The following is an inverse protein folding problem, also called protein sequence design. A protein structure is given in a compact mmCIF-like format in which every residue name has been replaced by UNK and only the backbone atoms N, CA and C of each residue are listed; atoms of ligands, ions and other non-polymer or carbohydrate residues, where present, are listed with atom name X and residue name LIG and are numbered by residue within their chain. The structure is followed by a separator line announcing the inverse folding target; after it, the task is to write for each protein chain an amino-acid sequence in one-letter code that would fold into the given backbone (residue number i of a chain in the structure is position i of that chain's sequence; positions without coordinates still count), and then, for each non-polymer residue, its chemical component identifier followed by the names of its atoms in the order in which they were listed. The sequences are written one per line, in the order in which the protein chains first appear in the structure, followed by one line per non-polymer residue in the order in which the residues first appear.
data_IF_590512894598
#
_entry.id   IF_590512894598
#
_cell.length_a   1.000
_cell.length_b   1.000
_cell.length_c   1.000
_cell.angle_alpha   90.00
_cell.angle_beta   90.00
_cell.angle_gamma   90.00
#
_symmetry.space_group_name_H-M   'P 1'
#
loop_
_entity.id
_entity.type
_entity.pdbx_description
1 polymer ?
#
# COMPACT_ATOMS: atom_id res chain seq x y z
N UNK A 1 -12.97 6.90 26.11
CA UNK A 1 -11.92 6.71 24.81
C UNK A 1 -11.01 5.55 25.83
N UNK A 2 -10.62 5.60 27.11
CA UNK A 2 -10.38 4.75 28.14
C UNK A 2 -10.58 3.15 27.94
N UNK A 3 -11.92 3.07 28.13
CA UNK A 3 -12.47 1.66 27.24
C UNK A 3 -12.53 1.11 26.05
N UNK A 4 -12.05 1.91 25.08
CA UNK A 4 -11.97 2.03 24.07
C UNK A 4 -10.79 1.31 23.06
N UNK A 5 -9.89 2.15 24.16
CA UNK A 5 -8.66 1.91 23.62
C UNK A 5 -8.25 1.04 24.18
N UNK A 6 -9.01 1.08 25.82
CA UNK A 6 -8.68 -0.68 26.26
C UNK A 6 -9.23 -1.98 25.59
N UNK A 7 -10.75 -1.63 25.01
CA UNK A 7 -11.40 -2.55 24.16
C UNK A 7 -10.21 -2.61 22.86
N UNK A 8 -9.54 -1.87 22.25
CA UNK A 8 -8.38 -2.00 21.44
C UNK A 8 -6.86 -3.17 21.32
N UNK A 9 -6.54 -2.50 22.86
CA UNK A 9 -5.27 -2.90 23.91
C UNK A 9 -5.89 -4.18 24.24
N UNK A 10 -7.24 -4.58 24.43
CA UNK A 10 -7.37 -5.94 25.05
C UNK A 10 -7.35 -6.61 23.70
N UNK A 11 -8.11 -6.38 23.05
CA UNK A 11 -7.81 -7.31 21.51
C UNK A 11 -6.80 -7.18 20.79
N UNK A 12 -5.81 -6.25 20.75
CA UNK A 12 -4.46 -6.86 20.63
C UNK A 12 -3.45 -7.58 21.39
N UNK A 13 -3.92 -6.97 22.68
CA UNK A 13 -3.02 -8.28 23.56
C UNK A 13 -3.47 -9.45 24.22
N UNK A 14 -5.11 -9.86 24.25
CA UNK A 14 -5.94 -10.80 24.23
C UNK A 14 -5.54 -11.88 23.28
N UNK A 15 -4.95 -11.33 21.78
CA UNK A 15 -5.01 -12.60 20.29
C UNK A 15 -3.30 -12.40 20.25
N UNK A 16 -2.83 -11.53 20.91
CA UNK A 16 -1.35 -11.95 20.71
C UNK A 16 -1.00 -13.06 21.99
N UNK A 17 -1.48 -13.44 22.95
CA UNK A 17 -1.47 -14.43 24.08
C UNK A 17 -1.91 -15.60 23.68
N UNK A 18 -2.53 -15.58 23.01
CA UNK A 18 -4.15 -16.86 22.32
C UNK A 18 -3.86 -16.93 20.90
N UNK A 19 -2.31 -16.81 20.31
CA UNK A 19 -1.65 -17.07 19.09
C UNK A 19 -2.15 -18.61 19.39
N UNK A 20 -2.44 -19.68 18.64
CA UNK A 20 -2.21 -20.59 17.97
C UNK A 20 -1.19 -20.64 17.44
N UNK A 21 0.21 -22.01 18.24
CA UNK A 21 1.01 -21.95 17.51
C UNK A 21 1.37 -21.50 16.09
N UNK A 22 2.30 -21.14 15.14
CA UNK A 22 2.44 -20.88 13.47
C UNK A 22 2.12 -21.99 13.14
N UNK A 23 1.08 -21.92 11.87
CA UNK A 23 0.42 -22.80 11.19
C UNK A 23 2.08 -23.37 10.43
N UNK A 24 2.21 -24.62 10.59
CA UNK A 24 3.48 -25.44 10.43
C UNK A 24 3.93 -24.45 8.48
N UNK A 25 4.63 -24.47 8.37
CA UNK A 25 5.58 -23.78 7.23
C UNK A 25 4.87 -24.77 5.75
N UNK A 26 4.31 -25.89 6.22
CA UNK A 26 3.38 -27.01 5.37
C UNK A 26 2.49 -26.60 4.31
N UNK A 27 1.73 -25.31 5.26
CA UNK A 27 0.36 -24.63 4.67
C UNK A 27 0.57 -23.50 4.02
N UNK A 28 1.49 -22.91 4.15
CA UNK A 28 1.69 -21.29 3.22
C UNK A 28 2.28 -22.49 1.93
N UNK A 29 3.71 -23.20 2.35
CA UNK A 29 4.19 -24.00 1.15
C UNK A 29 3.05 -25.11 -0.05
N UNK A 30 2.05 -25.13 0.43
CA UNK A 30 1.08 -25.66 0.00
C UNK A 30 0.26 -25.07 -0.68
N UNK A 31 -0.67 -23.39 -0.16
CA UNK A 31 -1.08 -22.80 -0.85
C UNK A 31 0.11 -21.99 -1.92
N UNK A 32 0.86 -21.60 -1.61
CA UNK A 32 2.01 -21.07 -2.89
C UNK A 32 2.21 -21.73 -4.08
N UNK A 33 2.37 -23.35 -3.79
CA UNK A 33 2.44 -24.34 -4.57
C UNK A 33 1.15 -24.24 -5.91
N UNK A 34 -0.20 -24.33 -4.84
CA UNK A 34 -1.53 -24.07 -5.59
C UNK A 34 -1.54 -22.90 -6.09
N UNK A 35 -1.34 -21.58 -6.17
CA UNK A 35 -1.39 -20.22 -6.80
C UNK A 35 -0.32 -20.82 -7.84
N UNK A 36 0.80 -21.30 -7.84
CA UNK A 36 1.88 -21.31 -8.83
C UNK A 36 1.49 -22.05 -9.82
N UNK A 37 0.73 -23.05 -9.43
CA UNK A 37 0.54 -24.30 -10.15
C UNK A 37 -0.85 -23.72 -11.43
N UNK A 38 -1.29 -22.79 -10.29
CA UNK A 38 -2.78 -22.05 -10.90
C UNK A 38 -2.08 -21.26 -11.82
N UNK A 39 -1.53 -20.16 -11.43
CA UNK A 39 -0.42 -19.12 -12.61
C UNK A 39 0.03 -20.17 -13.74
N UNK A 40 0.53 -21.12 -13.11
CA UNK A 40 1.59 -21.81 -14.54
C UNK A 40 0.61 -22.65 -15.55
N UNK A 41 -0.38 -23.32 -15.01
CA UNK A 41 -1.94 -23.74 -16.14
C UNK A 41 -2.65 -22.55 -16.70
N UNK A 42 -2.61 -21.14 -16.23
CA UNK A 42 -2.98 -19.75 -16.99
C UNK A 42 -2.18 -19.65 -17.92
N UNK A 43 -0.62 -19.29 -17.55
CA UNK A 43 0.21 -19.16 -18.48
C UNK A 43 0.86 -20.20 -19.63
N UNK A 44 0.73 -21.23 -19.40
CA UNK A 44 1.39 -21.82 -20.16
C UNK A 44 0.27 -22.66 -20.77
N UNK A 45 -1.16 -22.46 -21.34
CA UNK A 45 -1.62 -22.95 -22.36
C UNK A 45 -1.84 -24.48 -22.61
N UNK A 46 -2.02 -25.41 -21.11
CA UNK A 46 -2.27 -26.76 -21.64
C UNK A 46 -3.55 -27.45 -20.81
N UNK A 47 -4.63 -27.22 -21.60
CA UNK A 47 -6.23 -27.86 -21.08
C UNK A 47 -6.01 -29.25 -20.29
N UNK A 48 -5.26 -30.18 -20.57
CA UNK A 48 -5.18 -31.63 -20.03
C UNK A 48 -4.65 -31.77 -18.76
N UNK A 49 -3.83 -30.78 -18.08
CA UNK A 49 -3.38 -30.82 -16.09
C UNK A 49 -4.73 -30.50 -15.96
N UNK A 50 -5.80 -29.41 -16.08
CA UNK A 50 -6.61 -29.14 -14.98
C UNK A 50 -7.36 -29.92 -14.74
N UNK A 51 -7.67 -31.25 -15.55
CA UNK A 51 -8.91 -31.98 -15.17
C UNK A 51 -8.21 -33.11 -13.59
N UNK A 52 -6.82 -32.95 -13.70
CA UNK A 52 -6.50 -34.07 -12.80
C UNK A 52 -6.01 -33.23 -11.52
N UNK A 53 -6.34 -32.06 -11.46
CA UNK A 53 -6.40 -31.07 -9.95
C UNK A 53 -7.35 -30.68 -9.48
N UNK A 54 -8.40 -31.62 -9.84
CA UNK A 54 -9.43 -30.97 -9.33
C UNK A 54 -10.20 -32.33 -8.40
N UNK A 55 -10.17 -32.83 -8.41
CA UNK A 55 -10.74 -34.36 -7.88
C UNK A 55 -9.68 -34.30 -6.16
N UNK A 56 -10.82 -33.44 -5.44
CA UNK A 56 -10.15 -33.38 -4.02
C UNK A 56 -12.21 -33.14 -3.73
N UNK A 57 -12.47 -34.17 -2.78
CA UNK A 57 -14.00 -34.35 -2.58
C UNK A 57 -14.29 -33.39 -1.94
N UNK A 58 -16.04 -32.94 -1.90
CA UNK A 58 -17.15 -32.06 -2.12
C UNK A 58 -17.03 -30.95 -0.80
N UNK A 59 -16.42 -31.74 0.55
CA UNK A 59 -16.63 -31.57 1.88
C UNK A 59 -15.57 -30.53 2.69
N UNK A 60 -15.58 -29.54 2.38
CA UNK A 60 -15.25 -28.16 3.22
C UNK A 60 -13.81 -27.67 2.18
N UNK A 61 -14.45 -27.23 1.17
CA UNK A 61 -13.57 -25.99 0.88
C UNK A 61 -14.09 -24.77 0.68
N UNK A 62 -13.87 -24.15 2.17
CA UNK A 62 -14.56 -22.50 1.59
C UNK A 62 -13.19 -21.63 1.61
N UNK A 63 -13.11 -21.87 0.47
CA UNK A 63 -12.11 -20.69 -0.26
C UNK A 63 -12.00 -19.22 0.92
N UNK A 64 -11.26 -18.92 1.51
CA UNK A 64 -11.03 -17.91 1.70
C UNK A 64 -11.04 -17.04 0.43
N UNK A 65 -11.54 -16.74 -0.55
CA UNK A 65 -11.36 -15.93 -1.99
C UNK A 65 -10.35 -14.82 -1.37
N UNK A 66 -9.10 -14.84 -1.40
CA UNK A 66 -8.33 -13.63 -1.19
C UNK A 66 -8.61 -12.50 -2.60
N UNK A 67 -9.03 -11.31 -2.26
CA UNK A 67 -9.74 -10.10 -2.87
C UNK A 67 -8.47 -9.78 -3.96
N UNK A 68 -7.38 -10.67 -3.38
CA UNK A 68 -5.78 -10.48 -5.01
C UNK A 68 -6.09 -11.28 -6.24
N UNK A 69 -7.20 -12.49 -6.00
CA UNK A 69 -7.31 -13.59 -7.47
C UNK A 69 -8.10 -12.81 -8.27
N UNK A 70 -9.54 -12.44 -7.77
CA UNK A 70 -10.86 -12.02 -8.69
C UNK A 70 -10.21 -11.04 -9.57
N UNK A 71 -9.06 -9.59 -9.29
CA UNK A 71 -8.70 -9.14 -10.21
C UNK A 71 -7.18 -9.99 -10.87
N UNK A 72 -7.09 -10.44 -10.91
CA UNK A 72 -5.93 -11.48 -11.78
C UNK A 72 -6.34 -11.84 -12.78
N UNK A 73 -7.38 -13.04 -12.34
CA UNK A 73 -8.38 -13.26 -13.25
C UNK A 73 -9.23 -12.50 -14.01
N UNK A 74 -9.89 -11.37 -13.90
CA UNK A 74 -10.84 -10.38 -14.27
C UNK A 74 -9.25 -9.80 -15.26
N UNK A 75 -7.98 -9.59 -15.15
CA UNK A 75 -7.37 -8.66 -15.99
C UNK A 75 -7.18 -9.80 -17.10
N UNK A 76 -6.89 -11.00 -16.83
CA UNK A 76 -6.16 -12.16 -17.79
C UNK A 76 -7.54 -11.94 -18.98
N UNK A 77 -8.81 -12.08 -18.42
CA UNK A 77 -9.78 -12.30 -19.28
C UNK A 77 -9.67 -11.24 -19.79
N UNK A 78 -10.09 -9.84 -19.41
CA UNK A 78 -9.88 -8.16 -20.10
C UNK A 78 -8.95 -8.46 -21.05
N UNK A 79 -7.58 -8.96 -20.92
CA UNK A 79 -6.51 -8.78 -21.57
C UNK A 79 -6.60 -9.85 -23.33
N UNK A 80 -6.88 -11.19 -22.62
CA UNK A 80 -7.59 -11.90 -23.64
C UNK A 80 -8.47 -11.57 -24.89
N UNK A 81 -9.42 -10.68 -24.21
CA UNK A 81 -10.34 -10.34 -24.60
C UNK A 81 -10.27 -9.01 -25.66
N UNK A 82 -9.38 -7.99 -25.36
CA UNK A 82 -8.95 -6.65 -26.35
C UNK A 82 -8.13 -7.59 -27.27
N UNK A 83 -7.18 -8.21 -26.93
CA UNK A 83 -6.48 -8.91 -28.50
C UNK A 83 -7.35 -10.00 -28.91
N UNK A 84 -8.24 -10.39 -28.68
CA UNK A 84 -9.07 -11.23 -29.54
C UNK A 84 -10.41 -10.28 -29.85
N UNK A 85 -10.39 -9.04 -30.04
CA UNK A 85 -11.27 -7.73 -30.69
C UNK A 85 -10.11 -7.14 -31.70
N UNK A 86 -8.81 -7.00 -31.42
CA UNK A 86 -8.10 -7.09 -32.12
C UNK A 86 -7.59 -7.81 -33.26
N UNK A 87 -7.38 -8.95 -32.67
CA UNK A 87 -6.88 -9.72 -33.83
C UNK A 87 -7.86 -9.91 -34.84
N UNK A 88 -9.04 -9.64 -34.90
CA UNK A 88 -10.23 -9.86 -35.33
C UNK A 88 -10.55 -8.31 -36.44
N UNK A 89 -10.74 -7.25 -35.85
CA UNK A 89 -9.98 -6.36 -36.92
C UNK A 89 -8.96 -6.81 -37.90
N UNK A 90 -7.81 -6.93 -37.27
CA UNK A 90 -6.84 -7.27 -38.61
C UNK A 90 -6.82 -8.53 -39.35
N UNK A 91 -7.36 -9.82 -39.31
CA UNK A 91 -8.49 -10.33 -39.74
C UNK A 91 -9.51 -9.86 -41.02
N UNK A 92 -10.28 -9.11 -40.34
CA UNK A 92 -11.38 -8.81 -41.34
C UNK A 92 -10.73 -7.20 -41.76
N UNK A 93 -9.82 -6.87 -41.79
CA UNK A 93 -8.72 -5.83 -42.83
C UNK A 93 -8.08 -7.15 -43.67
N UNK A 94 -7.81 -8.35 -43.24
CA UNK A 94 -6.41 -8.77 -44.54
C UNK A 94 -7.37 -10.06 -45.58
N UNK A 95 -8.54 -10.52 -45.26
CA UNK A 95 -9.30 -11.16 -46.01
C UNK A 95 -9.10 -12.55 -46.25
N UNK A 96 -8.68 -13.41 -45.31
CA UNK A 96 -7.83 -14.65 -45.44
C UNK A 96 -8.94 -15.25 -44.08
N UNK A 97 -9.36 -16.69 -44.86
CA UNK A 97 -10.10 -17.60 -44.70
C UNK A 97 -11.41 -17.42 -43.08
N UNK A 98 -12.33 -17.59 -43.76
CA UNK A 98 -13.69 -18.67 -43.94
C UNK A 98 -14.41 -19.29 -42.70
N UNK A 99 -14.88 -18.48 -42.50
CA UNK A 99 -16.53 -19.13 -41.89
C UNK A 99 -16.35 -20.05 -40.88
N UNK A 100 -15.61 -21.41 -40.65
CA UNK A 100 -15.32 -22.15 -39.52
C UNK A 100 -14.68 -21.54 -38.01
N UNK A 101 -13.51 -20.41 -38.40
CA UNK A 101 -13.32 -20.02 -37.53
C UNK A 101 -14.21 -18.74 -36.66
N UNK A 102 -14.99 -18.31 -37.33
CA UNK A 102 -15.73 -17.33 -37.18
C UNK A 102 -17.02 -17.60 -36.18
N UNK A 103 -17.33 -18.79 -36.41
CA UNK A 103 -18.60 -19.27 -35.37
C UNK A 103 -17.92 -19.43 -34.27
N UNK A 104 -16.58 -20.42 -33.87
CA UNK A 104 -15.59 -20.74 -32.75
C UNK A 104 -14.85 -19.36 -32.43
N UNK A 105 -14.53 -18.10 -32.98
CA UNK A 105 -14.26 -17.23 -32.38
C UNK A 105 -15.36 -16.25 -31.67
N UNK A 106 -16.85 -16.17 -32.08
CA UNK A 106 -18.04 -15.91 -31.34
C UNK A 106 -18.45 -16.39 -30.25
N UNK A 107 -18.26 -17.86 -30.28
CA UNK A 107 -18.61 -18.31 -29.16
C UNK A 107 -17.77 -17.95 -28.03
N UNK A 108 -16.29 -17.56 -28.55
CA UNK A 108 -15.50 -17.59 -27.30
C UNK A 108 -15.16 -15.79 -26.88
N UNK A 109 -16.08 -15.07 -28.17
CA UNK A 109 -15.79 -13.75 -27.90
C UNK A 109 -17.32 -13.45 -26.75
N UNK A 110 -18.46 -14.44 -27.02
CA UNK A 110 -19.39 -14.43 -25.80
C UNK A 110 -19.28 -14.96 -24.77
N UNK A 111 -18.32 -15.91 -24.68
CA UNK A 111 -18.25 -16.54 -23.21
C UNK A 111 -17.56 -15.71 -22.34
N UNK A 112 -16.19 -14.89 -23.36
CA UNK A 112 -15.41 -14.04 -22.78
C UNK A 112 -16.15 -12.68 -22.12
N UNK A 113 -17.09 -12.65 -22.83
CA UNK A 113 -18.20 -11.19 -22.90
C UNK A 113 -18.85 -11.44 -21.32
N UNK A 114 -19.81 -12.49 -21.32
CA UNK A 114 -20.46 -12.73 -20.67
C UNK A 114 -19.44 -13.27 -19.11
N UNK A 115 -18.55 -13.98 -19.04
CA UNK A 115 -17.61 -13.87 -18.10
C UNK A 115 -16.93 -12.24 -17.67
N UNK A 116 -16.73 -11.68 -18.65
CA UNK A 116 -16.42 -9.98 -18.33
C UNK A 116 -17.64 -9.04 -17.35
N UNK A 117 -18.81 -9.28 -18.57
CA UNK A 117 -19.91 -8.83 -17.74
C UNK A 117 -20.33 -9.32 -16.16
N UNK A 118 -20.19 -10.66 -16.04
CA UNK A 118 -20.15 -11.00 -14.62
C UNK A 118 -19.19 -10.86 -13.41
N UNK A 119 -17.93 -10.63 -14.08
CA UNK A 119 -17.29 -9.76 -12.84
C UNK A 119 -17.21 -8.29 -12.89
N UNK A 120 -17.49 -7.65 -13.92
CA UNK A 120 -17.98 -6.18 -13.81
C UNK A 120 -19.60 -6.09 -12.87
N UNK A 121 -20.33 -7.03 -13.20
CA UNK A 121 -21.68 -6.48 -12.49
C UNK A 121 -21.17 -7.22 -10.72
N UNK A 122 -20.42 -8.25 -10.62
CA UNK A 122 -20.59 -8.37 -9.02
C UNK A 122 -19.09 -7.33 -8.50
N UNK A 123 -18.19 -6.69 -9.59
CA UNK A 123 -17.25 -5.57 -8.84
C UNK A 123 -18.28 -3.91 -8.54
N UNK A 124 -19.16 -3.88 -9.72
CA UNK A 124 -19.97 -2.87 -8.89
C UNK A 124 -20.29 -3.29 -7.85
N UNK A 125 -21.54 -4.44 -7.87
CA UNK A 125 -21.95 -4.87 -6.64
C UNK A 125 -21.45 -4.64 -5.35
N UNK A 126 -20.08 -5.14 -5.24
CA UNK A 126 -19.06 -5.04 -4.10
C UNK A 126 -18.56 -3.36 -3.55
N UNK A 127 -18.63 -2.66 -5.00
CA UNK A 127 -18.31 -1.69 -4.87
C UNK A 127 -19.76 -0.45 -4.00
N UNK A 128 -21.02 -1.08 -4.80
CA UNK A 128 -22.25 -0.74 -3.73
C UNK A 128 -22.17 -0.64 -2.52
N UNK A 129 -22.22 -1.73 -1.94
CA UNK A 129 -21.92 -2.85 -1.04
C UNK A 129 -20.99 -2.40 0.16
N UNK A 130 -19.70 -1.65 -0.07
CA UNK A 130 -18.80 -1.12 0.17
C UNK A 130 -19.28 0.81 0.15
N UNK A 131 -19.78 1.16 -0.24
CA UNK A 131 -19.82 2.16 -0.04
C UNK A 131 -21.48 2.41 1.11
N UNK A 132 -22.58 1.62 0.59
CA UNK A 132 -23.05 1.53 1.93
C UNK A 132 -22.52 1.22 3.17
N UNK A 133 -22.07 0.54 3.34
CA UNK A 133 -20.88 -0.12 4.88
C UNK A 133 -20.32 1.40 5.02
N UNK A 134 -19.56 1.86 4.33
CA UNK A 134 -18.99 3.40 4.54
C UNK A 134 -20.02 4.51 4.70
N UNK A 135 -21.36 4.28 4.87
CA UNK A 135 -22.18 5.59 5.07
C UNK A 135 -21.61 6.66 4.22
N UNK A 136 -21.67 5.98 2.91
CA UNK A 136 -21.20 7.39 1.34
C UNK A 136 -20.51 8.39 2.04
N UNK A 137 -19.81 8.67 2.93
CA UNK A 137 -18.64 9.56 3.46
C UNK A 137 -17.15 9.25 3.46
N UNK A 138 -16.67 10.18 2.20
CA UNK A 138 -15.06 10.52 1.93
C UNK A 138 -14.47 10.58 3.08
N UNK A 139 -13.22 9.70 3.51
CA UNK A 139 -12.38 10.01 4.60
C UNK A 139 -11.96 11.39 4.39
N UNK A 140 -11.80 12.03 5.69
CA UNK A 140 -11.01 13.48 5.67
C UNK A 140 -9.74 13.45 6.54
N UNK A 141 -8.73 13.61 5.46
CA UNK A 141 -7.51 13.72 6.46
C UNK A 141 -7.04 14.67 6.41
N UNK A 142 -6.31 15.02 7.62
CA UNK A 142 -5.26 16.19 8.08
C UNK A 142 -4.22 16.08 7.30
N UNK A 143 -3.54 17.87 7.18
CA UNK A 143 -2.46 17.88 6.59
C UNK A 143 -1.33 17.12 7.01
N UNK A 144 -1.33 16.56 8.26
CA UNK A 144 -0.20 15.79 8.84
C UNK A 144 0.08 14.58 8.14
N UNK A 145 -1.58 13.93 7.72
CA UNK A 145 -1.53 12.62 7.32
C UNK A 145 -0.57 12.54 6.08
N UNK A 146 -1.08 13.89 5.42
CA UNK A 146 -0.46 13.74 3.76
C UNK A 146 -0.33 15.35 3.58
N UNK A 147 1.10 15.91 3.71
CA UNK A 147 1.40 17.29 3.50
C UNK A 147 1.43 17.67 1.50
N UNK A 148 1.65 16.71 1.02
CA UNK A 148 1.90 16.78 -0.33
C UNK A 148 0.62 17.11 -0.83
N UNK A 149 -0.63 15.83 -0.38
CA UNK A 149 -1.98 16.18 -0.80
C UNK A 149 -2.77 18.02 -0.69
N UNK A 150 -2.21 18.35 1.09
CA UNK A 150 -2.39 19.97 1.01
C UNK A 150 -2.03 20.53 0.43
N UNK A 151 -0.51 20.41 -0.40
CA UNK A 151 0.23 21.50 -0.86
C UNK A 151 -0.39 22.34 -1.90
N UNK A 152 -0.09 23.53 -2.14
CA UNK A 152 -0.14 24.58 -3.14
C UNK A 152 0.16 23.66 -4.59
N UNK A 153 -0.58 24.31 -5.79
CA UNK A 153 0.24 24.04 -7.26
C UNK A 153 1.21 24.88 -7.40
N UNK A 154 2.26 24.25 -8.05
CA UNK A 154 2.44 23.41 -8.78
C UNK A 154 3.30 22.21 -7.80
N UNK A 155 3.44 22.38 -6.76
CA UNK A 155 4.24 21.65 -5.68
C UNK A 155 3.95 20.71 -5.38
N UNK A 156 2.55 20.49 -5.05
CA UNK A 156 1.78 19.71 -5.32
C UNK A 156 1.65 18.36 -6.21
N UNK A 157 1.93 18.97 -7.29
CA UNK A 157 1.85 17.83 -8.72
C UNK A 157 3.30 17.43 -8.65
N UNK A 158 4.57 18.43 -8.46
CA UNK A 158 5.55 17.80 -8.75
C UNK A 158 6.13 16.92 -7.70
N UNK A 159 5.32 16.80 -6.12
CA UNK A 159 6.01 15.98 -5.26
C UNK A 159 4.72 14.95 -5.40
N UNK A 160 3.64 14.68 -5.48
CA UNK A 160 2.75 13.24 -6.23
C UNK A 160 3.18 12.64 -7.25
N UNK A 161 4.53 13.38 -8.67
CA UNK A 161 4.74 12.69 -9.23
C UNK A 161 5.80 11.72 -8.96
N UNK A 162 6.62 12.56 -7.74
CA UNK A 162 8.05 11.80 -7.47
C UNK A 162 7.77 10.81 -6.68
N UNK A 163 6.43 11.12 -5.71
CA UNK A 163 6.09 9.82 -5.22
C UNK A 163 6.07 8.40 -5.87
N UNK A 164 5.57 8.37 -6.91
CA UNK A 164 5.34 7.92 -7.86
C UNK A 164 7.06 7.03 -8.21
N UNK A 165 7.79 7.45 -8.60
CA UNK A 165 9.14 7.06 -8.59
C UNK A 165 9.47 6.58 -7.30
N UNK A 166 9.53 7.36 -6.48
CA UNK A 166 10.18 6.83 -4.71
C UNK A 166 9.48 5.51 -4.85
N UNK A 167 8.38 5.15 -5.07
CA UNK A 167 7.37 3.92 -4.71
C UNK A 167 8.08 3.03 -5.69
N UNK A 168 8.31 3.09 -6.74
CA UNK A 168 9.13 2.51 -7.77
C UNK A 168 10.28 2.14 -7.11
N UNK A 169 10.93 2.98 -6.98
CA UNK A 169 12.30 2.81 -6.19
C UNK A 169 12.52 1.71 -4.49
N UNK A 170 11.58 2.04 -3.67
CA UNK A 170 11.38 1.02 -3.04
C UNK A 170 11.60 -0.62 -3.42
N UNK A 171 10.70 -0.71 -4.62
CA UNK A 171 10.67 -2.32 -5.08
C UNK A 171 12.01 -2.59 -5.79
N UNK A 172 12.61 -1.75 -6.22
CA UNK A 172 14.09 -1.79 -6.66
C UNK A 172 15.47 -2.45 -6.00
N UNK A 173 15.10 -1.30 -4.77
CA UNK A 173 16.13 -0.95 -3.50
C UNK A 173 15.28 -1.27 -2.00
N UNK A 174 14.85 -1.96 -1.66
CA UNK A 174 14.04 -1.96 0.11
C UNK A 174 15.78 -1.76 1.11
N UNK A 175 15.91 -0.15 0.95
CA UNK A 175 16.69 -0.06 2.35
C UNK A 175 16.16 0.50 2.92
N UNK A 176 15.21 1.28 2.84
CA UNK A 176 15.03 2.42 3.65
C UNK A 176 13.43 2.36 4.13
N UNK A 177 13.27 1.08 4.77
CA UNK A 177 11.29 0.76 4.69
C UNK A 177 11.21 1.65 6.19
N UNK A 178 10.06 1.90 6.10
CA UNK A 178 9.56 2.70 7.39
C UNK A 178 8.06 2.35 7.67
N UNK A 179 7.68 2.08 8.97
CA UNK A 179 6.71 1.62 9.36
C UNK A 179 5.27 2.90 9.12
N UNK A 180 5.74 4.22 9.15
CA UNK A 180 4.71 5.73 8.65
C UNK A 180 5.88 6.31 8.17
N UNK A 181 5.21 6.47 6.62
CA UNK A 181 5.92 7.92 6.22
C UNK A 181 4.77 8.86 6.35
N UNK A 182 4.10 9.21 6.94
CA UNK A 182 3.13 10.51 7.02
C UNK A 182 3.72 11.64 7.88
N UNK A 183 3.24 12.98 8.04
CA UNK A 183 4.39 14.14 8.32
C UNK A 183 5.02 14.67 7.09
N UNK A 184 5.92 15.10 7.57
CA UNK A 184 7.29 15.81 6.75
C UNK A 184 8.08 14.57 6.20
N UNK A 185 8.24 13.32 6.48
CA UNK A 185 8.80 12.42 6.21
C UNK A 185 9.31 12.72 4.97
N UNK A 186 8.58 12.32 4.08
CA UNK A 186 9.13 12.96 2.38
C UNK A 186 8.96 14.62 2.36
N UNK A 187 10.19 15.24 2.49
CA UNK A 187 9.97 16.64 1.68
C UNK A 187 9.53 17.05 0.62
N UNK A 188 8.78 18.04 0.64
CA UNK A 188 8.17 19.08 -0.45
C UNK A 188 9.31 18.78 -1.48
N UNK A 189 8.60 18.40 -2.71
CA UNK A 189 9.38 19.41 -4.13
C UNK A 189 9.10 20.43 -4.49
N UNK A 190 9.61 21.55 -3.95
CA UNK A 190 9.00 22.80 -3.94
C UNK A 190 9.59 23.68 -5.51
N UNK A 191 11.20 22.74 -6.06
CA UNK A 191 11.04 23.96 -7.58
C UNK A 191 11.07 22.86 -8.68
N UNK A 192 11.12 23.02 -9.85
CA UNK A 192 11.02 22.34 -11.08
C UNK A 192 12.33 21.94 -11.57
N UNK A 193 13.51 22.62 -10.45
CA UNK A 193 15.21 22.05 -10.72
C UNK A 193 15.57 21.25 -9.95
N UNK A 194 14.68 20.47 -8.62
CA UNK A 194 14.90 19.82 -7.94
C UNK A 194 15.42 18.29 -8.84
N UNK A 195 16.98 18.15 -7.74
CA UNK A 195 17.59 16.85 -8.36
C UNK A 195 16.13 15.66 -8.56
N UNK A 196 15.49 15.97 -7.69
CA UNK A 196 14.50 14.88 -7.88
C UNK A 196 13.70 14.18 -8.70
N UNK A 197 13.31 15.12 -9.84
CA UNK A 197 12.55 15.16 -10.96
C UNK A 197 13.18 14.70 -11.89
N UNK A 198 14.53 14.79 -11.83
CA UNK A 198 15.19 13.76 -12.90
C UNK A 198 14.65 12.26 -12.75
N UNK A 199 14.92 11.74 -11.14
CA UNK A 199 14.13 10.23 -10.71
C UNK A 199 12.78 10.32 -11.02
N UNK A 200 12.13 11.18 -11.10
CA UNK A 200 10.69 11.84 -11.99
C UNK A 200 10.25 10.95 -13.44
N UNK A 201 11.32 12.28 -14.08
CA UNK A 201 11.65 12.19 -15.67
C UNK A 201 12.53 10.74 -15.62
N UNK A 202 13.29 9.98 -15.19
CA UNK A 202 13.39 9.03 -15.74
C UNK A 202 12.52 7.93 -15.51
N UNK A 203 11.81 7.89 -14.48
CA UNK A 203 10.73 6.95 -14.29
C UNK A 203 9.77 6.61 -15.29
N UNK A 204 9.31 8.03 -15.89
CA UNK A 204 7.79 8.16 -16.71
C UNK A 204 9.49 7.83 -17.75
N UNK A 205 10.07 7.91 -18.21
CA UNK A 205 10.68 7.97 -19.71
C UNK A 205 11.22 6.63 -19.61
N UNK A 206 11.07 5.41 -18.81
CA UNK A 206 11.67 3.99 -19.05
C UNK A 206 10.16 3.34 -19.42
N UNK A 207 9.44 3.49 -18.44
CA UNK A 207 7.96 3.27 -18.66
C UNK A 207 7.18 3.97 -19.93
N UNK A 208 7.30 4.33 -20.11
CA UNK A 208 6.33 5.36 -21.66
C UNK A 208 7.16 4.22 -22.85
N UNK A 209 8.65 4.08 -22.54
CA UNK A 209 9.57 3.56 -23.67
C UNK A 209 9.40 1.82 -23.87
N UNK A 210 9.19 1.17 -22.41
CA UNK A 210 8.86 0.13 -22.59
C UNK A 210 7.41 -0.16 -22.92
N UNK A 211 6.38 0.62 -22.88
CA UNK A 211 4.72 0.76 -23.01
C UNK A 211 4.50 0.71 -24.74
N UNK A 212 5.55 1.81 -24.87
CA UNK A 212 5.43 2.40 -26.67
C UNK A 212 6.14 1.05 -27.51
N UNK A 213 6.96 0.67 -27.19
CA UNK A 213 7.65 -0.52 -27.92
C UNK A 213 6.87 -1.71 -28.13
N UNK A 214 6.38 -2.42 -26.18
CA UNK A 214 5.09 -3.82 -26.16
C UNK A 214 3.78 -3.20 -27.09
N UNK A 215 3.71 -1.83 -26.97
CA UNK A 215 2.33 -1.74 -27.82
C UNK A 215 2.35 -1.60 -29.35
N UNK A 216 3.64 -1.60 -30.08
CA UNK A 216 3.79 -1.36 -31.37
C UNK A 216 4.45 -2.62 -31.63
N UNK A 217 5.49 -3.40 -30.94
CA UNK A 217 5.83 -4.46 -31.87
C UNK A 217 5.15 -5.89 -31.15
N UNK A 218 4.05 -6.54 -32.24
CA UNK A 218 3.34 -7.65 -31.80
C UNK A 218 4.05 -8.98 -31.72
N UNK A 219 4.79 -9.19 -30.76
CA UNK A 219 5.63 -10.36 -30.36
C UNK A 219 4.79 -11.25 -29.13
N UNK A 220 4.42 -12.73 -29.24
CA UNK A 220 4.63 -12.99 -27.55
C UNK A 220 5.28 -12.33 -26.50
N UNK A 221 6.27 -11.98 -26.80
CA UNK A 221 6.82 -10.78 -25.85
C UNK A 221 6.74 -10.05 -25.12
N UNK A 222 5.79 -8.83 -26.11
CA UNK A 222 5.08 -7.82 -25.65
C UNK A 222 3.84 -8.08 -24.71
N UNK A 223 3.29 -9.65 -24.88
CA UNK A 223 2.15 -9.44 -23.75
C UNK A 223 2.47 -9.90 -22.77
N UNK A 224 3.82 -10.56 -22.34
CA UNK A 224 4.33 -10.25 -21.18
C UNK A 224 4.74 -9.02 -20.62
N UNK A 225 4.96 -8.32 -21.09
CA UNK A 225 5.65 -6.62 -20.86
C UNK A 225 4.63 -6.10 -20.41
N UNK A 226 3.35 -6.37 -21.28
CA UNK A 226 1.83 -5.50 -20.82
C UNK A 226 1.53 -5.93 -19.77
N UNK A 227 1.12 -7.02 -19.72
CA UNK A 227 0.66 -8.03 -18.66
C UNK A 227 1.24 -7.61 -17.18
N UNK A 228 2.66 -7.46 -17.17
CA UNK A 228 3.46 -7.15 -16.00
C UNK A 228 3.63 -5.70 -15.66
N UNK A 229 3.51 -4.53 -16.67
CA UNK A 229 3.32 -3.30 -17.04
C UNK A 229 1.60 -3.25 -15.88
N UNK A 230 1.05 -3.64 -16.95
CA UNK A 230 -0.82 -3.39 -15.89
C UNK A 230 -0.66 -4.36 -14.37
N UNK A 231 -0.29 -5.14 -14.21
CA UNK A 231 -0.36 -5.86 -12.43
C UNK A 231 0.60 -4.93 -11.67
N UNK A 232 1.39 -4.20 -12.64
CA UNK A 232 2.13 -3.15 -11.76
C UNK A 232 1.52 -1.56 -11.71
N UNK A 233 0.90 -1.52 -12.83
CA UNK A 233 0.37 0.10 -12.50
C UNK A 233 -1.19 0.27 -11.97
N UNK A 234 -2.06 -0.82 -12.58
CA UNK A 234 -3.38 -0.39 -11.83
C UNK A 234 -4.01 -0.87 -10.83
N UNK A 235 -3.56 -1.73 -10.13
CA UNK A 235 -3.49 -1.95 -8.64
C UNK A 235 -2.83 -0.53 -7.64
N UNK A 236 -1.68 -0.43 -8.15
CA UNK A 236 -1.35 1.47 -7.64
C UNK A 236 -1.78 2.43 -8.01
N UNK A 237 -2.38 2.83 -9.13
CA UNK A 237 -3.15 3.81 -9.53
C UNK A 237 -4.17 4.47 -8.14
N UNK A 238 -5.12 3.47 -7.61
CA UNK A 238 -6.09 4.56 -6.37
C UNK A 238 -5.12 4.40 -5.20
N UNK A 239 -4.03 4.47 -5.20
CA UNK A 239 -3.62 4.60 -3.85
C UNK A 239 -2.34 5.39 -4.16
N UNK A 240 -1.82 6.16 -5.72
CA UNK A 240 -0.92 6.64 -6.27
C UNK A 240 -1.02 8.12 -5.89
N UNK A 241 -2.05 8.71 -5.06
CA UNK A 241 -2.07 9.94 -5.15
C UNK A 241 -2.12 11.05 -6.55
N UNK A 242 -2.06 10.64 -7.31
CA UNK A 242 -2.23 11.22 -8.72
C UNK A 242 -3.35 11.28 -8.87
N UNK A 243 -4.66 10.97 -9.01
CA UNK A 243 -5.92 11.34 -9.18
C UNK A 243 -6.67 12.01 -7.80
N UNK A 244 -6.67 11.08 -7.13
CA UNK A 244 -7.34 11.59 -5.29
C UNK A 244 -6.54 11.62 -4.83
N UNK A 245 -6.20 12.52 -3.40
CA UNK A 245 -5.48 12.71 -2.26
C UNK A 245 -5.47 11.63 -1.48
N UNK A 246 -4.84 10.72 -0.77
CA UNK A 246 -4.95 9.73 -0.04
C UNK A 246 -4.31 9.51 1.36
N UNK A 247 -5.22 9.12 2.43
CA UNK A 247 -4.66 9.82 4.00
C UNK A 247 -3.23 9.38 4.22
N UNK A 248 -2.22 8.97 3.15
CA UNK A 248 -0.59 8.72 3.56
C UNK A 248 0.18 9.30 2.42
N UNK A 249 2.02 9.41 2.72
CA UNK A 249 2.41 10.21 1.86
C UNK A 249 3.13 8.92 0.57
N UNK A 250 3.58 7.94 1.62
CA UNK A 250 4.13 6.73 0.99
C UNK A 250 3.64 5.67 2.00
N UNK A 251 3.16 4.27 0.96
CA UNK A 251 2.71 3.45 2.12
C UNK A 251 3.13 2.00 1.31
N UNK A 252 4.04 1.14 1.92
CA UNK A 252 5.16 0.03 1.59
C UNK A 252 3.60 -0.74 1.30
N UNK A 253 2.77 -1.37 2.22
CA UNK A 253 1.54 -2.23 1.79
C UNK A 253 0.74 -1.80 0.36
N UNK A 254 0.87 -1.00 -0.33
CA UNK A 254 0.32 -0.65 -1.73
C UNK A 254 0.77 -0.90 -2.59
N UNK A 255 2.53 -1.66 -2.29
CA UNK A 255 3.46 -1.97 -3.45
C UNK A 255 3.01 -3.75 -3.22
N UNK A 256 1.93 -4.30 -2.39
CA UNK A 256 2.25 -5.91 -2.12
C UNK A 256 1.34 -6.02 -3.70
N UNK A 257 0.11 -5.75 -4.01
CA UNK A 257 -0.10 -6.53 -5.37
C UNK A 257 0.87 -6.08 -6.53
N UNK A 258 1.28 -4.42 -6.97
CA UNK A 258 2.19 -4.43 -7.89
C UNK A 258 3.39 -4.74 -7.93
N UNK A 259 4.26 -5.65 -6.70
CA UNK A 259 5.30 -6.25 -6.55
C UNK A 259 4.90 -7.82 -7.57
N UNK A 260 3.54 -8.33 -7.88
CA UNK A 260 3.52 -9.15 -8.70
C UNK A 260 3.76 -8.87 -10.16
N UNK A 261 3.65 -7.91 -10.88
CA UNK A 261 3.80 -7.56 -12.18
C UNK A 261 5.50 -7.12 -12.12
N UNK A 262 6.11 -6.02 -11.10
CA UNK A 262 7.55 -6.24 -10.80
C UNK A 262 7.97 -6.86 -10.73
N UNK A 263 7.98 -8.34 -10.00
CA UNK A 263 8.62 -9.77 -9.90
C UNK A 263 8.56 -10.55 -11.56
N UNK A 264 7.54 -10.14 -12.26
CA UNK A 264 7.37 -10.35 -13.62
C UNK A 264 8.35 -9.94 -14.75
N UNK A 265 8.51 -8.63 -14.70
CA UNK A 265 9.44 -8.25 -15.53
C UNK A 265 10.66 -8.16 -15.17
N UNK A 266 11.28 -8.36 -13.67
CA UNK A 266 12.00 -8.69 -13.73
C UNK A 266 12.75 -9.63 -13.79
N UNK A 267 11.86 -10.51 -13.85
CA UNK A 267 12.10 -12.01 -14.31
C UNK A 267 12.67 -12.61 -15.76
N UNK A 268 11.65 -11.80 -16.11
CA UNK A 268 11.39 -11.58 -17.44
C UNK A 268 12.46 -11.21 -18.57
N UNK A 269 12.93 -9.51 -17.77
CA UNK A 269 14.44 -9.15 -18.14
C UNK A 269 15.53 -10.06 -17.89
N UNK A 270 15.45 -11.01 -17.27
CA UNK A 270 16.47 -11.65 -16.26
C UNK A 270 16.54 -12.88 -17.14
N UNK A 271 15.53 -12.87 -18.09
CA UNK A 271 15.46 -14.21 -18.99
C UNK A 271 16.29 -13.66 -20.18
N UNK A 272 15.84 -12.15 -20.32
CA UNK A 272 16.60 -12.21 -21.57
C UNK A 272 17.94 -11.95 -21.78
N UNK A 273 18.31 -10.87 -20.32
CA UNK A 273 19.89 -10.82 -20.28
C UNK A 273 20.65 -12.51 -19.61
N UNK A 274 19.85 -13.54 -19.55
CA UNK A 274 20.66 -14.55 -19.03
C UNK A 274 21.23 -15.29 -20.53
N UNK A 275 20.03 -15.44 -21.63
CA UNK A 275 20.13 -16.22 -22.81
C UNK A 275 21.07 -15.07 -23.28
N UNK A 276 21.89 -13.71 -23.38
CA UNK A 276 22.72 -13.16 -23.78
C UNK A 276 24.33 -13.26 -23.19
N UNK A 277 24.03 -13.60 -22.19
CA UNK A 277 25.66 -14.19 -20.91
C UNK A 277 26.10 -15.58 -21.74
N UNK A 278 27.25 -15.44 -22.26
CA UNK A 278 28.06 -16.26 -22.63
C UNK A 278 28.15 -17.24 -21.26
N UNK A 279 28.51 -16.93 -20.35
CA UNK A 279 28.57 -17.48 -18.94
C UNK A 279 27.51 -17.97 -18.14
N UNK A 280 26.54 -19.01 -18.77
CA UNK A 280 25.34 -19.41 -17.51
C UNK A 280 26.05 -19.53 -16.22
N UNK A 281 26.48 -19.96 -15.71
CA UNK A 281 26.73 -20.32 -14.87
C UNK A 281 27.02 -19.42 -13.47
N UNK A 282 27.74 -17.94 -14.21
CA UNK A 282 27.86 -16.80 -13.12
C UNK A 282 26.57 -16.05 -13.46
N UNK A 283 25.85 -16.22 -14.60
CA UNK A 283 24.27 -15.84 -14.25
C UNK A 283 23.11 -16.83 -13.50
N UNK A 284 23.67 -17.51 -12.89
CA UNK A 284 23.06 -18.08 -11.87
C UNK A 284 23.74 -18.11 -10.63
N UNK A 285 24.57 -17.84 -10.69
CA UNK A 285 25.24 -17.46 -8.84
C UNK A 285 25.15 -16.01 -9.09
N UNK A 286 24.87 -15.09 -9.46
CA UNK A 286 24.52 -13.77 -9.25
C UNK A 286 23.14 -13.67 -8.65
N UNK A 287 21.86 -14.10 -9.76
CA UNK A 287 20.69 -14.63 -9.08
C UNK A 287 20.49 -15.13 -7.51
N UNK A 288 21.73 -16.00 -7.60
CA UNK A 288 21.58 -16.76 -6.35
C UNK A 288 22.10 -15.62 -5.12
N UNK A 289 23.13 -15.11 -5.63
CA UNK A 289 24.12 -13.81 -4.59
C UNK A 289 22.71 -13.06 -4.08
N UNK A 290 21.57 -12.48 -5.06
CA UNK A 290 20.94 -11.94 -4.55
C UNK A 290 19.84 -11.96 -4.02
N UNK A 291 19.40 -13.38 -4.30
CA UNK A 291 18.36 -13.91 -3.64
C UNK A 291 19.06 -13.81 -1.85
N UNK A 292 19.85 -14.55 -1.65
CA UNK A 292 20.78 -14.22 -0.41
C UNK A 292 20.81 -13.42 0.27
N UNK A 293 21.17 -12.01 -0.04
CA UNK A 293 21.51 -10.81 0.15
C UNK A 293 19.59 -10.53 0.53
N UNK A 294 18.86 -10.68 -0.25
CA UNK A 294 17.50 -10.38 0.00
C UNK A 294 16.62 -10.94 0.56
N UNK A 295 17.13 -12.50 1.35
CA UNK A 295 17.02 -13.15 2.04
C UNK A 295 17.37 -12.92 3.21
N UNK A 296 18.83 -12.29 3.51
CA UNK A 296 19.59 -12.19 5.39
C UNK A 296 18.58 -10.76 5.40
N UNK A 297 18.39 -9.56 4.28
CA UNK A 297 17.77 -8.45 5.10
C UNK A 297 17.01 -8.89 5.19
N UNK A 298 15.58 -9.79 4.76
CA UNK A 298 14.72 -9.93 5.36
C UNK A 298 14.28 -10.51 6.74
N UNK A 299 15.43 -11.89 6.91
CA UNK A 299 15.95 -12.39 8.46
C UNK A 299 16.18 -10.98 9.73
N UNK A 300 16.87 -10.04 9.10
CA UNK A 300 17.59 -9.16 9.86
C UNK A 300 16.05 -7.74 9.91
N UNK A 301 15.11 -7.61 9.16
CA UNK A 301 14.31 -6.96 9.18
C UNK A 301 12.98 -7.42 10.16
N UNK A 302 13.05 -8.73 9.80
CA UNK A 302 12.52 -9.72 11.33
C UNK A 302 12.20 -9.17 12.71
N UNK A 303 13.51 -8.86 13.13
CA UNK A 303 14.13 -8.09 14.37
C UNK A 303 13.29 -7.03 14.59
N UNK A 304 13.09 -5.92 13.83
CA UNK A 304 12.80 -4.87 13.66
C UNK A 304 10.51 -4.93 14.40
N UNK A 305 10.14 -6.03 13.98
CA UNK A 305 8.82 -6.50 14.43
C UNK A 305 8.35 -7.47 15.52
N UNK A 306 9.91 -7.36 16.11
CA UNK A 306 9.48 -8.28 17.59
C UNK A 306 8.71 -7.56 18.54
N UNK A 307 8.51 -6.59 18.63
CA UNK A 307 7.89 -5.85 19.71
C UNK A 307 8.03 -3.91 19.48
N UNK A 308 6.44 -3.14 19.75
CA UNK A 308 6.45 -1.67 19.46
C UNK A 308 7.75 -1.30 19.79
N UNK A 309 8.53 -1.55 20.46
CA UNK A 309 9.79 -0.64 20.61
C UNK A 309 11.10 -0.27 19.38
N UNK A 310 11.05 -2.03 19.28
CA UNK A 310 11.98 -1.79 18.05
C UNK A 310 11.37 -1.55 16.54
N UNK A 311 10.43 -1.83 16.34
CA UNK A 311 9.36 -1.13 15.10
C UNK A 311 9.69 0.32 14.92
N UNK A 312 9.02 0.54 15.87
CA UNK A 312 8.90 2.64 15.92
C UNK A 312 10.63 2.74 16.25
N UNK A 313 11.40 2.48 16.52
CA UNK A 313 13.30 3.14 16.53
C UNK A 313 13.43 2.07 15.43
N UNK A 314 13.04 1.64 14.20
CA UNK A 314 13.35 0.87 13.31
C UNK A 314 12.99 2.06 12.25
N UNK A 315 11.68 2.55 12.53
CA UNK A 315 11.60 4.05 11.86
C UNK A 315 12.02 5.10 12.08
N UNK A 316 12.86 5.67 13.56
CA UNK A 316 13.49 6.73 13.60
C UNK A 316 14.56 6.63 13.15
N UNK A 317 15.25 5.27 12.85
CA UNK A 317 16.68 4.90 12.26
C UNK A 317 16.44 5.51 10.82
N UNK A 318 15.02 5.71 10.28
CA UNK A 318 15.15 6.07 8.75
C UNK A 318 14.38 7.36 8.39
N UNK A 319 13.99 7.92 9.96
CA UNK A 319 13.08 9.30 9.59
C UNK A 319 12.95 10.05 10.88
N UNK A 320 13.25 10.94 10.56
CA UNK A 320 14.09 11.85 12.34
C UNK A 320 12.79 12.98 12.01
N UNK A 321 12.01 13.19 10.98
CA UNK A 321 11.10 14.27 10.78
C UNK A 321 9.89 13.73 10.84
N UNK A 322 9.30 12.88 11.61
CA UNK A 322 8.02 12.31 12.07
C UNK A 322 7.66 12.11 13.64
N UNK A 323 7.26 13.11 14.29
CA UNK A 323 6.90 12.91 15.89
C UNK A 323 6.18 11.90 16.08
N UNK A 324 5.05 11.33 14.98
CA UNK A 324 4.29 10.19 15.62
C UNK A 324 5.42 9.17 16.00
N UNK A 325 6.44 9.09 15.26
CA UNK A 325 7.28 8.45 15.54
C UNK A 325 8.07 7.76 17.25
N UNK A 326 8.56 9.27 17.10
CA UNK A 326 8.84 9.89 18.49
C UNK A 326 7.38 9.66 19.73
N UNK A 327 6.72 9.72 19.47
CA UNK A 327 5.18 9.49 20.15
C UNK A 327 5.03 8.22 20.75
N UNK A 328 5.47 7.25 19.45
CA UNK A 328 5.15 5.80 19.67
C UNK A 328 6.34 5.15 20.46
N UNK A 329 7.99 5.59 20.33
CA UNK A 329 8.59 5.33 20.47
C UNK A 329 8.25 5.36 22.52
N UNK A 330 7.57 6.95 22.92
CA UNK A 330 7.51 7.17 24.43
C UNK A 330 6.50 6.52 24.86
N UNK A 331 4.92 6.17 23.92
CA UNK A 331 4.51 4.80 24.60
C UNK A 331 4.84 3.80 24.60
N UNK A 332 5.69 3.05 24.14
CA UNK A 332 6.40 1.78 24.33
C UNK A 332 7.36 2.04 25.53
N UNK A 333 7.83 3.09 25.57
CA UNK A 333 8.78 3.61 27.43
C UNK A 333 7.69 3.33 27.84
N UNK A 334 6.72 4.23 28.02
CA UNK A 334 6.17 4.56 29.44
C UNK A 334 5.06 3.19 29.24
N UNK A 335 4.49 2.29 29.18
CA UNK A 335 4.42 0.88 29.04
C UNK A 335 5.05 -0.16 29.94
N UNK A 336 6.51 0.07 30.00
CA UNK A 336 7.64 -0.53 30.37
C UNK A 336 7.90 0.39 32.16
N UNK A 337 7.30 1.68 32.44
CA UNK A 337 7.47 1.92 33.27
C UNK A 337 8.29 3.40 33.18
N UNK A 338 8.95 3.55 32.15
CA UNK A 338 10.18 4.27 32.24
C UNK A 338 10.47 5.39 31.22
N UNK A 339 9.39 6.17 32.40
CA UNK A 339 8.86 7.85 32.21
C UNK A 339 9.74 8.74 31.51
N UNK A 340 10.92 8.90 32.62
CA UNK A 340 11.84 9.51 32.36
C UNK A 340 12.49 9.96 30.87
N UNK A 341 12.59 8.40 30.36
CA UNK A 341 13.28 8.41 28.65
C UNK A 341 11.92 8.40 27.67
N UNK A 342 10.43 8.26 28.43
CA UNK A 342 9.50 8.04 27.13
C UNK A 342 9.51 9.51 27.51
N UNK A 343 9.31 10.53 28.62
CA UNK A 343 9.80 12.13 27.84
C UNK A 343 10.71 12.66 27.48
N UNK A 344 11.83 12.13 27.09
CA UNK A 344 12.81 12.78 26.33
C UNK A 344 12.19 12.72 24.97
N UNK A 345 11.64 11.39 24.56
CA UNK A 345 11.07 11.21 23.09
C UNK A 345 10.12 11.98 22.63
N UNK A 346 9.06 11.90 23.85
CA UNK A 346 7.88 13.21 23.72
C UNK A 346 7.95 14.66 23.68
N UNK A 347 9.45 14.99 24.62
CA UNK A 347 9.85 16.36 24.03
C UNK A 347 10.22 16.42 22.82
N UNK A 348 11.06 15.30 22.33
CA UNK A 348 11.49 15.20 20.61
C UNK A 348 10.68 15.46 19.66
N UNK A 349 9.81 14.59 20.08
CA UNK A 349 8.53 14.74 19.13
C UNK A 349 7.87 16.39 19.05
N UNK A 350 7.99 16.96 20.29
CA UNK A 350 7.36 18.40 20.12
C UNK A 350 8.53 19.42 19.23
N UNK A 351 9.95 18.95 19.47
CA UNK A 351 10.66 19.70 18.42
C UNK A 351 10.67 19.44 17.08
N UNK A 352 10.59 18.52 16.42
CA UNK A 352 10.03 17.93 15.36
C UNK A 352 9.11 18.51 14.80
N UNK A 353 8.12 18.36 15.42
CA UNK A 353 6.87 19.41 14.91
C UNK A 353 5.69 19.52 16.40
N UNK A 354 6.14 21.50 15.99
CA UNK A 354 5.76 21.86 17.41
C UNK A 354 4.25 22.25 17.94
N UNK A 355 3.41 22.14 16.87
CA UNK A 355 2.19 22.17 16.35
C UNK A 355 1.30 20.78 16.62
N UNK A 356 1.85 19.56 17.09
CA UNK A 356 1.39 18.53 17.52
C UNK A 356 1.12 18.53 18.58
N UNK A 357 -0.43 18.92 18.85
CA UNK A 357 -1.22 18.52 20.15
C UNK A 357 -1.11 17.55 20.56
N UNK A 358 -0.97 16.44 20.18
CA UNK A 358 -0.82 15.21 20.72
C UNK A 358 0.55 14.76 21.35
N UNK A 359 1.94 15.17 21.11
CA UNK A 359 3.02 15.41 21.76
C UNK A 359 2.93 16.31 22.95
N UNK A 360 2.03 17.37 22.91
CA UNK A 360 2.04 18.05 24.21
C UNK A 360 0.95 17.42 25.67
N UNK A 361 0.40 16.71 25.29
CA UNK A 361 -0.38 16.09 25.65
C UNK A 361 0.29 14.31 26.32
N UNK A 362 0.97 14.08 25.66
CA UNK A 362 1.97 13.28 26.14
C UNK A 362 2.82 13.49 27.13
N UNK A 363 3.44 14.89 27.31
CA UNK A 363 4.55 15.25 27.79
C UNK A 363 3.78 15.37 29.29
N UNK A 364 3.05 16.32 29.28
CA UNK A 364 2.09 16.72 30.61
C UNK A 364 1.61 15.51 31.13
N UNK A 365 1.04 14.77 30.74
CA UNK A 365 0.86 12.84 31.00
C UNK A 365 1.64 12.24 31.97
N UNK A 366 2.91 12.46 30.89
CA UNK A 366 4.05 11.74 31.80
C UNK A 366 4.88 12.86 33.13
N UNK A 367 5.19 13.77 32.87
CA UNK A 367 5.10 14.53 34.06
C UNK A 367 4.45 14.53 35.22
N UNK A 368 2.61 14.01 35.11
CA UNK A 368 2.41 13.68 35.81
C UNK A 368 2.65 12.27 36.29
N UNK A 369 2.73 11.15 36.02
CA UNK A 369 3.49 10.30 36.20
C UNK A 369 4.89 10.21 37.28
N UNK A 370 5.28 11.28 36.76
CA UNK A 370 6.27 11.22 37.25
C UNK A 370 6.61 12.55 38.98
N UNK A 371 5.53 12.52 38.81
CA UNK A 371 4.81 13.28 40.18
C UNK A 371 5.42 14.87 40.15
N UNK A 372 5.63 15.22 38.94
CA UNK A 372 5.62 16.88 38.34
C UNK A 372 4.82 17.76 37.86
N UNK A 373 4.20 17.94 38.81
CA UNK A 373 2.74 18.29 38.69
C UNK A 373 2.95 20.10 37.79
N UNK A 374 4.06 20.97 38.56
CA UNK A 374 4.20 22.17 37.89
C UNK A 374 4.09 22.01 36.52
N UNK A 375 5.09 20.92 36.17
CA UNK A 375 5.51 20.80 34.51
C UNK A 375 4.33 19.96 33.49
N UNK A 376 4.13 19.45 34.35
CA UNK A 376 2.62 18.53 33.70
C UNK A 376 1.79 19.82 33.76
N UNK A 377 0.89 21.15 34.47
CA UNK A 377 0.23 22.33 34.31
C UNK A 377 0.92 22.67 33.37
N UNK A 378 2.51 23.14 32.93
CA UNK A 378 2.89 24.12 32.07
C UNK A 378 2.72 23.46 30.35
N UNK A 379 2.84 22.02 30.50
CA UNK A 379 2.44 21.18 29.21
C UNK A 379 1.58 20.89 28.82
N UNK A 380 0.25 20.85 29.61
CA UNK A 380 -1.16 21.32 29.28
C UNK A 380 -1.04 22.67 28.88
N UNK A 381 -0.91 23.87 29.56
CA UNK A 381 -1.39 25.27 29.08
C UNK A 381 -0.73 25.77 27.80
N UNK A 382 0.44 25.19 27.44
CA UNK A 382 1.09 25.07 26.05
C UNK A 382 0.15 24.45 25.00
N UNK A 383 -0.25 23.43 25.37
CA UNK A 383 -1.20 22.54 24.50
C UNK A 383 -2.55 23.51 24.28
N UNK A 384 -3.46 24.22 25.44
CA UNK A 384 -4.46 24.84 25.33
C UNK A 384 -4.15 25.83 24.36
N UNK A 385 -3.02 27.08 24.64
CA UNK A 385 -2.62 27.71 23.67
C UNK A 385 -2.82 27.14 22.74
N UNK A 386 -2.04 26.56 21.78
CA UNK A 386 -2.18 26.11 20.50
C UNK A 386 -3.63 24.97 20.07
N UNK A 387 -4.31 24.93 20.67
CA UNK A 387 -5.73 24.66 20.51
C UNK A 387 -6.45 25.67 20.07
N UNK A 388 -5.98 26.70 21.16
CA UNK A 388 -6.71 28.45 21.39
C UNK A 388 -6.07 29.21 19.61
N UNK A 389 -5.34 28.64 18.96
CA UNK A 389 -4.47 29.18 18.14
C UNK A 389 -4.86 28.37 16.37
N UNK A 390 -5.92 27.43 16.58
CA UNK A 390 -6.65 26.75 15.92
C UNK A 390 -7.34 27.33 15.47
N UNK A 391 -8.12 27.50 13.92
CA UNK A 391 -9.45 28.06 14.06
C UNK A 391 -10.72 27.32 14.38
N UNK A 392 -12.12 28.10 14.92
CA UNK A 392 -12.84 27.49 15.84
C UNK A 392 -13.34 25.80 14.66
N UNK A 393 -13.04 25.73 14.20
CA UNK A 393 -13.89 24.32 13.02
C UNK A 393 -13.12 23.35 13.37
N UNK A 394 -11.60 23.60 13.57
CA UNK A 394 -10.68 22.61 14.06
C UNK A 394 -10.88 22.38 15.62
N UNK A 395 -11.11 23.23 16.33
CA UNK A 395 -11.48 23.05 18.08
C UNK A 395 -12.37 22.05 17.89
N UNK A 396 -13.49 22.09 17.33
CA UNK A 396 -14.86 21.19 17.35
C UNK A 396 -14.30 19.85 17.24
N UNK A 397 -13.63 19.65 16.06
CA UNK A 397 -13.02 18.02 15.85
C UNK A 397 -12.52 17.69 17.03
N UNK A 398 -11.69 18.43 17.23
CA UNK A 398 -10.62 18.08 18.38
C UNK A 398 -11.33 17.86 20.21
N UNK A 399 -11.85 18.31 20.50
CA UNK A 399 -13.19 18.43 21.32
C UNK A 399 -14.07 16.96 21.16
N UNK A 400 -14.63 16.95 20.21
CA UNK A 400 -15.31 15.44 19.76
C UNK A 400 -14.82 13.93 19.88
N UNK A 401 -13.40 14.18 19.10
CA UNK A 401 -12.36 13.19 19.42
C UNK A 401 -12.07 12.91 20.94
N UNK A 402 -11.61 13.72 21.84
CA UNK A 402 -11.28 13.77 23.20
C UNK A 402 -12.34 13.47 24.38
N UNK A 403 -13.67 13.68 24.32
CA UNK A 403 -14.95 14.14 25.08
C UNK A 403 -15.92 13.16 24.09
N UNK A 404 -16.46 11.79 24.93
CA UNK A 404 -17.31 11.20 24.76
C UNK A 404 -19.05 11.83 25.40
N UNK A 405 -18.74 13.11 26.69
CA UNK A 405 -19.63 13.18 27.38
C UNK A 405 -19.79 14.63 27.27
N UNK A 406 -19.28 15.39 26.18
CA UNK A 406 -19.27 16.56 25.66
C UNK A 406 -20.54 16.97 25.20
N UNK A 407 -21.87 17.06 25.93
CA UNK A 407 -23.14 17.78 25.19
C UNK A 407 -23.15 18.64 24.60
N UNK A 408 -23.58 18.39 22.99
CA UNK A 408 -23.33 19.79 22.04
C UNK A 408 -23.86 20.72 22.77
N UNK A 409 -25.01 21.17 23.33
CA UNK A 409 -25.64 22.01 23.95
C UNK A 409 -25.03 23.26 24.65
N UNK A 410 -23.69 22.99 24.60
CA UNK A 410 -22.68 24.27 25.36
C UNK A 410 -22.38 25.27 24.69
N UNK A 411 -22.58 25.29 23.21
CA UNK A 411 -21.73 26.59 22.31
C UNK A 411 -22.71 27.04 21.49
N UNK A 412 -23.18 28.22 22.82
CA UNK A 412 -24.49 28.68 21.87
C UNK A 412 -24.20 29.59 20.32
N UNK A 413 -22.92 30.03 20.09
CA UNK A 413 -23.03 30.62 18.84
C UNK A 413 -23.16 30.05 17.79
N UNK A 414 -23.23 28.47 17.44
CA UNK A 414 -23.28 27.99 16.29
C UNK A 414 -24.66 28.02 15.59
N UNK A 415 -25.36 28.80 16.25
CA UNK A 415 -27.00 28.59 15.28
C UNK A 415 -27.23 29.80 14.27
N UNK A 416 -26.18 30.19 14.12
CA UNK A 416 -25.92 31.63 12.98
C UNK A 416 -25.61 31.76 12.11
N UNK A 417 -25.47 30.17 11.42
CA UNK A 417 -24.82 30.06 9.97
C UNK A 417 -25.15 28.99 9.26
N UNK A 418 -26.68 29.04 8.73
CA UNK A 418 -27.13 27.65 8.15
C UNK A 418 -27.10 28.11 6.52
#
# INVERSE_FOLDING_TARGET
MVKALQSKKTWMTSNMSRAPNPPPVYVAVKWLNIGLKMLCCTIMHKPHVLQNCVTVHPTQVILPFSPTITPIVAYYNSFEFVITLKKQTILHVSGIAQYHNEVEICVRLREAGLRMAALVAFSVFLLLLRISVMGSQLPVFTKFDNPAAAAQTPIRQLTMHYLVALNSWLLLFPCDLCCDWTMSTVALVTSAFDVRNVATLTFYSVFCKLLWKSLWEYEVRSKTVLMSAALLAFPFLPASNLFFPVGFVVAERVLYTPSMGFCLLVSYGWSLLHNRIKFKSLSWCFILFVVFIFAAKTIRRNLDWQNEYTIFMAGLRVNQRNAKLYNNVGHSLESQGRYLEALKYFQDAIKVQPDDIGAYINVGRTYHHLHMYNEAEKAFLQKRALLLSLPLCSIHRFVVITDHRANLNRCPDLRAEN
#
